data_IF_759623704465
#
_entry.id   IF_759623704465
#
_cell.length_a   1.000
_cell.length_b   1.000
_cell.length_c   1.000
_cell.angle_alpha   90.00
_cell.angle_beta   90.00
_cell.angle_gamma   90.00
#
_symmetry.space_group_name_H-M   'P 1'
#
loop_
_entity.id
_entity.type
_entity.pdbx_description
1 polymer ?
#
# COMPACT_ATOMS: atom_id res chain seq x y z
N UNK A 1 -3.11 2.13 1.89
CA UNK A 1 -3.35 3.23 2.72
C UNK A 1 -2.08 3.93 2.29
N UNK A 2 -2.39 5.30 2.42
CA UNK A 2 -1.24 6.32 2.51
C UNK A 2 -0.22 6.57 3.75
N UNK A 3 0.52 7.24 3.73
CA UNK A 3 1.78 7.64 5.09
C UNK A 3 0.91 8.03 6.56
N UNK A 4 0.07 9.02 5.73
CA UNK A 4 -1.02 9.38 6.89
C UNK A 4 -1.97 8.37 7.73
N UNK A 5 -2.65 8.17 6.71
CA UNK A 5 -3.47 6.90 6.92
C UNK A 5 -2.54 5.78 8.03
N UNK A 6 -1.64 4.96 7.62
CA UNK A 6 -0.42 4.13 8.28
C UNK A 6 -0.04 4.51 9.53
N UNK A 7 0.40 6.19 9.81
CA UNK A 7 0.37 6.90 11.04
C UNK A 7 -0.79 6.58 12.08
N UNK A 8 -2.03 6.70 11.30
CA UNK A 8 -3.45 6.83 12.02
C UNK A 8 -3.77 5.64 12.92
N UNK A 9 -3.61 4.79 11.64
CA UNK A 9 -3.68 3.31 12.07
C UNK A 9 -3.34 2.54 13.28
N UNK A 10 -1.80 2.97 13.13
CA UNK A 10 -1.18 2.40 14.13
C UNK A 10 -1.00 3.10 15.60
N UNK A 11 -1.09 4.76 15.37
CA UNK A 11 -1.50 5.23 16.50
C UNK A 11 -2.71 4.75 17.57
N UNK A 12 -3.89 4.40 16.67
CA UNK A 12 -5.45 3.65 17.00
C UNK A 12 -4.84 2.12 17.34
N UNK A 13 -4.07 1.86 16.83
CA UNK A 13 -3.56 0.29 17.31
C UNK A 13 -3.25 0.64 18.94
N UNK A 14 -2.54 1.15 18.62
CA UNK A 14 -1.79 2.11 20.22
C UNK A 14 -2.32 2.43 21.27
N UNK A 15 -3.37 2.49 21.33
CA UNK A 15 -4.19 3.48 21.78
C UNK A 15 -3.83 4.61 22.21
N UNK A 16 -3.19 5.58 21.56
CA UNK A 16 -2.70 6.74 21.37
C UNK A 16 -4.12 7.76 21.38
N UNK A 17 -4.16 9.26 21.86
CA UNK A 17 -4.34 10.30 20.85
C UNK A 17 -3.71 10.95 20.42
N UNK A 18 -3.86 11.76 19.15
CA UNK A 18 -3.42 12.76 18.37
C UNK A 18 -2.33 13.73 19.50
N UNK A 19 -2.77 14.45 20.74
CA UNK A 19 -2.05 15.06 21.17
C UNK A 19 -0.63 13.63 22.17
N UNK A 20 -1.31 13.02 22.25
CA UNK A 20 -0.08 12.15 23.30
C UNK A 20 0.81 11.99 22.00
N UNK A 21 0.38 11.46 21.12
CA UNK A 21 1.36 11.21 19.72
C UNK A 21 2.09 12.58 19.51
N UNK A 22 1.77 13.49 19.41
CA UNK A 22 2.22 14.91 19.76
C UNK A 22 3.27 15.08 20.57
N UNK A 23 3.36 15.01 21.64
CA UNK A 23 3.82 15.12 23.06
C UNK A 23 5.36 14.14 22.84
N UNK A 24 4.80 12.65 22.42
CA UNK A 24 6.01 12.04 22.15
C UNK A 24 6.80 11.99 20.93
N UNK A 25 6.45 12.89 20.12
CA UNK A 25 7.36 13.44 19.16
C UNK A 25 8.05 14.68 18.78
N UNK A 26 7.53 15.69 20.06
CA UNK A 26 8.24 16.50 20.81
C UNK A 26 7.61 18.16 19.71
N UNK A 27 6.62 18.08 19.57
CA UNK A 27 5.74 19.16 18.94
C UNK A 27 5.56 19.90 20.39
N UNK A 28 5.32 19.59 21.40
CA UNK A 28 4.43 20.27 22.44
C UNK A 28 3.42 20.11 23.07
N UNK A 29 2.86 20.39 23.96
CA UNK A 29 1.31 20.30 24.40
C UNK A 29 0.61 20.59 23.94
N UNK A 30 -0.57 20.69 24.09
CA UNK A 30 -1.62 21.08 23.72
C UNK A 30 -2.04 21.65 22.06
N UNK A 31 -3.27 22.32 21.52
CA UNK A 31 -3.89 22.31 20.27
C UNK A 31 -3.02 22.44 18.93
N UNK A 32 -1.59 22.96 19.18
CA UNK A 32 -0.88 23.49 17.60
C UNK A 32 -0.34 21.74 17.48
N UNK A 33 0.60 21.36 18.90
CA UNK A 33 0.54 19.60 18.39
C UNK A 33 -0.20 19.15 18.06
N UNK A 34 -1.23 18.36 18.30
CA UNK A 34 -2.39 17.28 17.86
C UNK A 34 -3.08 17.70 16.42
N UNK A 35 -3.17 19.30 16.34
CA UNK A 35 -3.42 19.57 14.71
C UNK A 35 -2.69 19.35 13.98
N UNK A 36 -1.31 19.22 14.48
CA UNK A 36 -0.07 19.01 12.96
C UNK A 36 0.21 17.15 12.88
N UNK A 37 -0.24 16.42 13.97
CA UNK A 37 -0.18 15.28 13.99
C UNK A 37 -1.77 14.59 12.76
N UNK A 38 -2.82 15.70 13.64
CA UNK A 38 -4.17 15.65 12.40
C UNK A 38 -3.91 15.92 10.90
N UNK A 39 -3.28 16.64 10.61
CA UNK A 39 -2.63 16.95 9.57
C UNK A 39 -1.80 16.55 8.31
N UNK A 40 -1.16 15.88 9.74
CA UNK A 40 -0.33 14.25 9.15
C UNK A 40 -1.14 13.35 8.68
N UNK A 41 -2.26 12.55 9.40
CA UNK A 41 -3.30 11.83 9.19
C UNK A 41 -4.08 11.95 8.24
N UNK A 42 -4.47 13.24 8.32
CA UNK A 42 -5.20 13.70 6.61
C UNK A 42 -4.62 13.70 5.55
N UNK A 43 -3.33 13.75 5.61
CA UNK A 43 -2.39 13.80 4.07
C UNK A 43 -2.66 15.26 4.08
N UNK A 44 -3.05 16.32 4.71
CA UNK A 44 -3.27 17.71 4.18
C UNK A 44 -1.37 17.99 4.89
N UNK A 45 -0.95 17.52 5.36
CA UNK A 45 0.54 17.92 5.28
C UNK A 45 1.59 16.68 4.94
N UNK A 46 2.63 16.25 4.72
CA UNK A 46 3.38 15.54 4.50
C UNK A 46 4.69 15.52 5.58
N UNK A 47 4.73 14.46 6.51
CA UNK A 47 5.58 14.75 7.70
C UNK A 47 7.38 14.71 6.43
N UNK A 48 7.91 15.25 7.08
CA UNK A 48 9.63 15.18 6.49
C UNK A 48 10.41 14.05 7.32
N UNK A 49 11.49 13.64 6.69
CA UNK A 49 11.83 12.24 6.80
C UNK A 49 12.17 12.20 8.87
N UNK A 50 13.03 13.37 9.33
CA UNK A 50 13.33 13.18 10.58
C UNK A 50 11.96 12.93 11.26
N UNK A 51 10.77 13.83 11.05
CA UNK A 51 9.45 13.30 11.46
C UNK A 51 9.27 12.07 11.58
N UNK A 52 9.07 11.50 10.26
CA UNK A 52 8.59 10.21 10.19
C UNK A 52 9.58 8.96 10.75
N UNK A 53 10.81 9.32 11.19
CA UNK A 53 11.92 8.55 12.43
C UNK A 53 11.08 8.87 13.63
N UNK A 54 10.72 10.15 14.28
CA UNK A 54 9.84 10.64 15.49
C UNK A 54 8.85 9.36 15.54
N UNK A 55 8.25 9.53 14.64
CA UNK A 55 6.54 9.18 14.62
C UNK A 55 7.04 7.77 14.82
N UNK A 56 8.00 7.07 14.36
CA UNK A 56 7.90 5.68 14.16
C UNK A 56 8.25 5.09 14.81
N UNK A 57 9.23 5.57 16.08
CA UNK A 57 10.00 5.55 17.34
C UNK A 57 8.92 5.44 18.30
N UNK A 58 8.12 6.89 18.53
CA UNK A 58 6.92 7.08 19.20
C UNK A 58 5.84 5.69 19.29
N UNK A 59 5.95 5.49 18.06
CA UNK A 59 4.45 4.33 17.82
C UNK A 59 4.85 2.76 17.65
N UNK A 60 6.08 2.78 17.89
CA UNK A 60 7.34 1.39 18.17
C UNK A 60 6.95 0.70 16.73
N UNK A 61 7.25 0.97 15.36
CA UNK A 61 6.99 0.39 14.62
C UNK A 61 8.23 0.85 13.57
N UNK A 62 8.86 -0.46 13.04
CA UNK A 62 9.62 -0.28 11.82
C UNK A 62 9.84 0.57 11.13
N UNK A 63 10.91 1.54 10.80
CA UNK A 63 11.12 2.70 10.30
C UNK A 63 10.71 2.07 8.47
N UNK A 64 10.82 1.73 7.82
CA UNK A 64 10.41 1.09 6.54
C UNK A 64 8.72 1.15 6.58
N UNK A 65 7.56 1.18 7.18
CA UNK A 65 6.98 0.83 7.40
C UNK A 65 5.88 2.63 7.20
N UNK A 66 6.77 3.47 7.44
CA UNK A 66 6.02 4.96 7.49
C UNK A 66 7.47 5.63 6.60
N UNK A 67 8.30 5.11 6.30
CA UNK A 67 9.48 5.39 5.55
C UNK A 67 9.40 6.10 3.95
N UNK A 68 9.93 6.65 3.56
CA UNK A 68 9.65 7.08 1.88
C UNK A 68 11.26 6.61 1.03
N UNK A 69 12.14 5.95 2.17
CA UNK A 69 13.71 6.12 1.56
C UNK A 69 13.99 5.32 0.78
N UNK A 70 13.42 3.64 1.20
CA UNK A 70 14.33 2.09 1.13
C UNK A 70 13.15 1.02 0.54
N UNK A 71 11.90 2.02 -0.30
CA UNK A 71 11.32 1.23 -0.70
C UNK A 71 11.67 0.52 -2.35
N UNK A 72 11.53 -0.84 -2.52
CA UNK A 72 11.99 -1.45 -3.54
C UNK A 72 10.61 -1.70 -4.02
N UNK A 73 10.27 -1.68 -5.65
CA UNK A 73 9.10 -1.98 -5.86
C UNK A 73 8.43 -3.86 -5.56
N UNK A 74 9.07 -4.13 -5.41
CA UNK A 74 9.04 -5.74 -4.53
C UNK A 74 8.57 -5.82 -3.24
N UNK A 75 8.95 -4.65 -2.06
CA UNK A 75 8.44 -4.04 -0.71
C UNK A 75 7.32 -3.17 -0.70
N UNK A 76 7.41 -2.46 -1.92
CA UNK A 76 6.31 -1.56 -2.06
C UNK A 76 4.54 -2.63 -2.29
N UNK A 77 5.27 -3.63 -3.15
CA UNK A 77 3.68 -4.89 -3.39
C UNK A 77 3.48 -5.43 -2.03
N UNK A 78 4.55 -6.15 -1.57
CA UNK A 78 4.63 -6.75 0.13
C UNK A 78 3.57 -6.01 0.91
N UNK A 79 3.89 -4.95 1.19
CA UNK A 79 3.20 -3.60 2.09
C UNK A 79 1.52 -3.33 1.44
N UNK A 80 1.59 -3.37 -0.17
CA UNK A 80 0.06 -3.16 -0.27
C UNK A 80 -0.74 -4.84 0.23
N UNK A 81 -0.32 -6.00 -0.04
CA UNK A 81 -0.90 -6.76 0.41
C UNK A 81 -1.04 -7.07 1.65
N UNK A 82 -0.08 -6.97 2.85
CA UNK A 82 -0.62 -6.98 4.18
C UNK A 82 -1.69 -5.83 4.47
N UNK A 83 -1.66 -4.56 3.33
CA UNK A 83 -2.67 -3.72 4.03
C UNK A 83 -4.22 -4.40 3.21
N UNK A 84 -4.13 -4.84 2.36
CA UNK A 84 -5.61 -5.73 1.67
C UNK A 84 -6.03 -7.12 2.77
N UNK A 85 -5.29 -7.56 3.83
CA UNK A 85 -5.03 -8.40 4.34
C UNK A 85 -5.92 -7.68 6.12
N UNK A 86 -4.96 -6.44 6.13
CA UNK A 86 -6.06 -5.56 6.93
C UNK A 86 -7.56 -5.09 6.87
N UNK A 87 -7.57 -4.86 5.72
CA UNK A 87 -9.13 -4.54 4.86
C UNK A 87 -10.05 -5.98 4.69
N UNK A 88 -9.16 -7.16 4.99
CA UNK A 88 -10.21 -8.15 4.60
C UNK A 88 -10.73 -8.61 3.35
N UNK A 89 -9.91 -8.38 2.95
CA UNK A 89 -9.50 -8.80 1.27
C UNK A 89 -9.50 -10.37 1.17
N UNK A 90 -9.79 -11.78 0.52
CA UNK A 90 -10.13 -13.04 0.53
C UNK A 90 -8.42 -13.27 -0.32
N UNK A 91 -7.40 -12.81 0.65
CA UNK A 91 -6.55 -13.29 0.09
C UNK A 91 -5.89 -14.26 0.83
N UNK A 92 -5.42 -15.54 0.05
CA UNK A 92 -4.89 -16.80 0.98
C UNK A 92 -3.21 -17.32 0.14
N UNK A 93 -2.39 -17.71 0.95
CA UNK A 93 -1.02 -18.33 0.70
C UNK A 93 -1.50 -19.94 0.80
N UNK A 94 -1.38 -20.35 -0.91
CA UNK A 94 -1.15 -21.70 -1.43
C UNK A 94 0.24 -21.90 -1.52
N UNK A 95 0.30 -23.52 -0.86
CA UNK A 95 1.46 -23.93 -1.50
C UNK A 95 1.44 -25.19 -2.40
N UNK A 96 2.13 -25.19 -3.18
CA UNK A 96 1.98 -25.67 -4.60
C UNK A 96 4.19 -26.26 -5.17
N UNK A 97 3.54 -27.63 -4.67
CA UNK A 97 5.44 -27.92 -5.28
C UNK A 97 6.67 -27.30 -4.46
N UNK A 98 6.23 -27.07 -3.04
CA UNK A 98 7.15 -25.93 -2.16
C UNK A 98 7.04 -24.61 -2.44
N UNK A 99 6.62 -24.05 -4.00
CA UNK A 99 6.02 -22.52 -3.90
C UNK A 99 5.05 -22.31 -3.06
N UNK A 100 5.00 -20.73 -2.76
CA UNK A 100 4.10 -20.39 -1.88
C UNK A 100 3.79 -19.39 -3.06
N UNK A 101 2.08 -19.47 -3.29
CA UNK A 101 1.24 -18.82 -4.20
C UNK A 101 0.50 -17.53 -3.44
N UNK A 102 0.24 -16.40 -4.34
CA UNK A 102 -0.65 -16.02 -3.38
C UNK A 102 -2.32 -16.07 -4.29
N UNK A 103 -3.25 -16.45 -3.78
CA UNK A 103 -4.13 -16.61 -4.21
C UNK A 103 -5.50 -15.98 -3.60
N UNK A 104 -6.12 -15.00 -4.67
CA UNK A 104 -6.71 -13.99 -4.29
C UNK A 104 -8.32 -14.42 -4.97
N UNK A 105 -9.32 -14.88 -3.85
CA UNK A 105 -10.54 -15.48 -3.86
C UNK A 105 -11.52 -13.76 -4.08
N UNK A 106 -11.16 -13.42 -5.72
CA UNK A 106 -12.35 -12.35 -6.04
C UNK A 106 -12.27 -11.74 -7.53
N UNK A 107 -13.46 -12.17 -7.55
CA UNK A 107 -14.16 -12.09 -9.13
C UNK A 107 -13.24 -10.99 -10.34
N UNK A 108 -13.51 -9.69 -9.71
CA UNK A 108 -12.83 -8.68 -10.69
C UNK A 108 -11.18 -9.20 -10.77
N UNK A 109 -10.73 -9.72 -9.67
CA UNK A 109 -9.13 -10.06 -9.50
C UNK A 109 -9.03 -10.85 -10.64
N UNK A 110 -9.76 -12.35 -10.48
CA UNK A 110 -9.46 -13.34 -11.53
C UNK A 110 -10.05 -12.84 -12.71
N UNK A 111 -10.90 -11.98 -13.18
CA UNK A 111 -11.27 -11.78 -14.28
C UNK A 111 -9.58 -10.99 -15.08
N UNK A 112 -9.29 -9.89 -13.97
CA UNK A 112 -8.50 -9.29 -14.21
C UNK A 112 -7.17 -10.19 -14.60
N UNK A 113 -6.63 -10.99 -14.01
CA UNK A 113 -5.90 -12.00 -14.20
C UNK A 113 -5.79 -12.89 -15.08
N UNK A 114 -6.98 -13.51 -15.45
CA UNK A 114 -7.44 -14.13 -16.80
C UNK A 114 -6.85 -13.74 -17.51
N UNK A 115 -7.54 -12.32 -18.30
CA UNK A 115 -7.46 -11.19 -19.42
C UNK A 115 -5.70 -10.96 -19.80
N UNK A 116 -4.83 -10.78 -18.56
CA UNK A 116 -4.16 -10.91 -18.55
C UNK A 116 -2.83 -11.98 -18.77
N UNK A 117 -3.34 -13.27 -18.13
CA UNK A 117 -2.62 -14.36 -18.74
C UNK A 117 -2.67 -14.72 -20.11
N UNK A 118 -4.08 -14.13 -20.61
CA UNK A 118 -4.44 -14.40 -22.27
C UNK A 118 -3.35 -13.89 -23.20
N UNK A 119 -3.42 -12.19 -22.75
CA UNK A 119 -2.42 -11.69 -22.96
C UNK A 119 -0.55 -11.92 -23.48
N UNK A 120 -0.61 -12.57 -22.19
CA UNK A 120 0.67 -13.10 -22.18
C UNK A 120 1.12 -14.17 -23.29
N UNK A 121 -0.14 -15.36 -23.35
CA UNK A 121 0.20 -16.02 -24.28
C UNK A 121 -0.11 -16.04 -25.29
N UNK A 122 -0.95 -14.71 -26.19
CA UNK A 122 -0.95 -13.92 -26.88
C UNK A 122 0.43 -13.62 -27.71
N UNK A 123 1.52 -13.08 -26.98
CA UNK A 123 2.58 -12.87 -27.16
C UNK A 123 3.87 -13.82 -27.70
N UNK A 124 3.60 -14.84 -26.36
CA UNK A 124 4.72 -15.91 -26.75
C UNK A 124 4.32 -16.23 -27.86
N UNK A 125 3.08 -16.65 -28.32
CA UNK A 125 2.59 -17.14 -29.57
C UNK A 125 3.20 -16.77 -30.90
N UNK A 126 3.32 -15.40 -30.55
CA UNK A 126 3.19 -14.02 -31.73
C UNK A 126 1.81 -13.56 -32.55
N UNK A 127 0.78 -14.11 -31.66
CA UNK A 127 -0.66 -13.24 -32.14
C UNK A 127 -0.73 -11.83 -32.01
N UNK A 128 0.39 -11.48 -31.10
CA UNK A 128 0.48 -9.83 -31.11
C UNK A 128 1.89 -9.55 -31.21
N UNK A 129 1.98 -7.97 -31.52
CA UNK A 129 3.21 -7.71 -31.38
C UNK A 129 3.51 -7.17 -29.69
N UNK A 130 4.90 -7.19 -29.53
CA UNK A 130 5.12 -6.23 -27.99
C UNK A 130 4.30 -4.45 -28.10
N UNK A 131 4.66 -4.16 -29.20
CA UNK A 131 3.80 -2.77 -29.36
C UNK A 131 2.32 -3.33 -28.85
N UNK A 132 1.56 -3.92 -29.20
CA UNK A 132 0.28 -4.41 -28.77
C UNK A 132 -0.12 -4.71 -27.34
N UNK A 133 0.95 -5.65 -26.78
CA UNK A 133 0.98 -5.73 -25.80
C UNK A 133 1.19 -4.60 -24.57
N UNK A 134 2.17 -3.44 -25.44
CA UNK A 134 2.25 -2.39 -24.40
C UNK A 134 0.68 -1.63 -24.33
N UNK A 135 0.06 -1.74 -25.59
CA UNK A 135 -1.06 -0.83 -25.77
C UNK A 135 -1.99 -1.23 -25.10
N UNK A 136 -2.32 -2.59 -25.27
CA UNK A 136 -3.43 -3.46 -23.98
C UNK A 136 -3.04 -2.58 -22.59
N UNK A 137 -1.90 -2.67 -22.39
CA UNK A 137 -1.55 -2.59 -20.58
C UNK A 137 -1.96 -1.57 -20.61
N UNK A 138 -2.18 -0.11 -21.29
CA UNK A 138 -2.13 1.32 -20.53
C UNK A 138 -3.06 1.69 -20.63
N UNK A 139 -4.00 0.94 -21.44
CA UNK A 139 -5.77 0.81 -21.92
C UNK A 139 -6.04 -0.20 -21.24
N UNK A 140 -5.59 -0.78 -20.77
CA UNK A 140 -6.46 -1.67 -19.19
C UNK A 140 -7.19 -0.73 -18.60
N UNK A 141 -8.37 -1.00 -18.96
CA UNK A 141 -9.58 -0.22 -17.77
C UNK A 141 -10.44 0.47 -19.36
N UNK A 142 -11.95 -0.50 -18.75
CA UNK A 142 -12.98 -0.02 -19.59
C UNK A 142 -13.37 -0.27 -20.74
N UNK A 143 -13.48 -1.53 -21.62
CA UNK A 143 -14.30 -1.16 -22.78
C UNK A 143 -14.83 -0.18 -23.23
N UNK A 144 -14.38 0.80 -23.97
CA UNK A 144 -14.78 1.83 -24.86
C UNK A 144 -15.05 1.06 -26.19
N UNK A 145 -16.62 1.32 -25.52
CA UNK A 145 -17.61 0.29 -27.25
C UNK A 145 -17.62 1.87 -27.95
N UNK A 146 -17.24 1.03 -29.48
CA UNK A 146 -16.97 1.76 -30.10
C UNK A 146 -18.73 1.84 -30.74
#
# INVERSE_FOLDING_TARGET
MNIGERIRYVRQFRGLTQEELAIKVGLGEGENGRTRISQYETGKRKPKEDMLEKISKALNVHSLYLSTKEKTTALDFAFSLLEWDIDNLPINIINEDGKHLIHIDNPIFEDFLRQWSEKQNDLADGKITKEEYIEWKINYGVPREK
#
